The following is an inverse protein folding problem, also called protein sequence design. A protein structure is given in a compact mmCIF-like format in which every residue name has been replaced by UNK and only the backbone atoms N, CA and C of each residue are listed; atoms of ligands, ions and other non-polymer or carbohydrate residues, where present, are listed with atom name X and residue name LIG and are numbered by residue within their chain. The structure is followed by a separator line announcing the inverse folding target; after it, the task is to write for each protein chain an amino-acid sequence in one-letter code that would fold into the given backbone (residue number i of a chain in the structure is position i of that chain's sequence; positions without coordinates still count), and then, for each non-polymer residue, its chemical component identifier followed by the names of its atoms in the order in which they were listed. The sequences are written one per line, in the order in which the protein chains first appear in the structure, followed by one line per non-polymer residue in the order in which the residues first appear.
data_IF_385248265852
#
_entry.id   IF_385248265852
#
_cell.length_a   1.000
_cell.length_b   1.000
_cell.length_c   1.000
_cell.angle_alpha   90.00
_cell.angle_beta   90.00
_cell.angle_gamma   90.00
#
_symmetry.space_group_name_H-M   'P 1'
#
loop_
_entity.id
_entity.type
_entity.pdbx_description
1 polymer ?
#
# COMPACT_ATOMS: atom_id res chain seq x y z
N UNK A 1 -4.48 14.51 8.81
CA UNK A 1 -3.26 15.61 9.01
C UNK A 1 -2.05 15.81 8.80
N UNK A 2 -1.45 15.03 7.73
CA UNK A 2 -0.37 15.16 7.05
C UNK A 2 -0.50 16.10 5.89
N UNK A 3 -1.83 16.46 5.38
CA UNK A 3 -1.90 17.46 4.51
C UNK A 3 -1.92 18.88 5.45
N UNK A 4 -2.16 18.67 6.36
CA UNK A 4 -2.43 20.39 7.29
C UNK A 4 -0.89 20.57 7.70
N UNK A 5 -0.10 19.51 8.10
CA UNK A 5 1.61 19.53 8.29
C UNK A 5 2.20 20.14 7.03
N UNK A 6 1.96 20.04 5.59
CA UNK A 6 2.50 20.24 4.64
C UNK A 6 2.02 21.82 4.07
N UNK A 7 0.61 21.80 4.36
CA UNK A 7 0.33 23.45 4.23
C UNK A 7 0.80 24.73 5.35
N UNK A 8 1.10 23.97 6.86
CA UNK A 8 1.86 24.86 7.78
C UNK A 8 3.39 24.49 7.54
N UNK A 9 4.00 24.02 6.60
CA UNK A 9 5.58 23.54 6.56
C UNK A 9 6.03 24.99 5.71
N UNK A 10 5.54 26.26 5.28
CA UNK A 10 6.16 26.81 4.37
C UNK A 10 7.52 27.78 4.58
N UNK A 11 8.28 27.71 3.65
CA UNK A 11 9.48 28.42 3.76
C UNK A 11 9.70 29.60 3.12
N UNK A 12 9.84 30.81 3.68
CA UNK A 12 10.03 31.98 3.26
C UNK A 12 11.60 32.31 3.02
N UNK A 13 11.51 32.97 1.60
CA UNK A 13 12.85 33.44 0.99
C UNK A 13 13.98 34.25 1.55
N UNK A 14 12.67 35.19 2.33
CA UNK A 14 13.64 35.92 2.88
C UNK A 14 13.96 36.71 4.01
N UNK A 15 13.81 35.93 4.79
CA UNK A 15 14.04 35.62 6.26
C UNK A 15 14.43 34.30 7.11
N UNK A 16 15.62 34.25 7.55
CA UNK A 16 16.54 33.09 7.91
C UNK A 16 15.83 32.47 9.30
N UNK A 17 14.92 33.86 9.99
CA UNK A 17 14.61 33.62 11.18
C UNK A 17 12.54 33.28 10.81
N UNK A 18 12.17 33.32 9.97
CA UNK A 18 10.93 32.44 9.95
C UNK A 18 10.95 31.68 10.22
N UNK A 19 10.33 31.05 11.09
CA UNK A 19 9.62 29.82 12.00
C UNK A 19 8.40 29.27 11.64
N UNK A 20 8.04 28.27 10.85
CA UNK A 20 6.48 28.04 10.47
C UNK A 20 6.30 27.02 11.80
N UNK A 21 4.70 27.44 11.59
CA UNK A 21 3.93 25.82 12.91
C UNK A 21 4.14 24.64 12.71
N UNK A 22 4.97 23.92 11.88
CA UNK A 22 5.52 23.07 11.86
C UNK A 22 6.69 22.89 12.01
N UNK A 23 7.53 24.14 12.50
CA UNK A 23 9.16 24.05 12.94
C UNK A 23 9.01 24.03 14.27
N UNK A 24 7.69 24.74 14.60
CA UNK A 24 7.64 24.65 16.27
C UNK A 24 6.84 23.22 16.41
N UNK A 25 6.27 22.35 15.88
CA UNK A 25 5.86 21.51 16.11
C UNK A 25 6.81 20.50 15.76
N UNK A 26 8.11 20.27 15.57
CA UNK A 26 9.12 19.61 15.42
C UNK A 26 9.89 20.20 15.95
N UNK A 27 9.97 21.80 17.17
CA UNK A 27 10.85 21.48 18.63
C UNK A 27 9.84 21.13 19.51
N UNK A 28 9.12 21.11 19.49
CA UNK A 28 8.51 20.62 20.79
C UNK A 28 8.74 19.18 20.51
N UNK A 29 8.72 18.30 19.86
CA UNK A 29 8.88 16.82 19.83
C UNK A 29 10.19 16.72 19.96
N UNK A 30 11.20 17.40 19.45
CA UNK A 30 12.36 17.42 20.07
C UNK A 30 12.99 17.63 21.37
N UNK A 31 12.04 18.70 22.60
CA UNK A 31 12.25 18.84 23.76
C UNK A 31 11.68 17.41 24.70
N UNK A 32 10.38 16.61 23.57
CA UNK A 32 9.85 15.43 24.65
C UNK A 32 10.77 14.07 24.14
N UNK A 33 11.16 14.21 23.13
CA UNK A 33 12.26 12.98 22.51
C UNK A 33 13.28 13.60 21.63
N UNK A 34 14.40 14.36 21.86
CA UNK A 34 15.56 14.44 21.17
C UNK A 34 16.13 13.91 19.95
N UNK A 35 15.66 12.40 20.52
CA UNK A 35 16.30 11.06 19.93
C UNK A 35 15.36 10.52 18.87
N UNK A 36 14.25 11.07 18.67
CA UNK A 36 13.14 10.60 17.78
C UNK A 36 13.38 10.87 15.80
N UNK A 37 12.91 9.47 15.43
CA UNK A 37 13.42 9.91 13.99
C UNK A 37 12.73 10.89 13.29
N UNK A 38 11.61 11.33 13.61
CA UNK A 38 11.01 12.05 12.75
C UNK A 38 11.92 13.77 13.06
N UNK A 39 12.04 14.06 14.22
CA UNK A 39 13.21 15.01 14.57
C UNK A 39 14.63 15.04 13.79
N UNK A 40 15.12 13.87 13.44
CA UNK A 40 16.26 13.82 13.58
C UNK A 40 15.98 14.13 11.33
N UNK A 41 15.06 13.65 11.03
CA UNK A 41 14.29 13.94 9.00
C UNK A 41 14.37 15.29 9.38
N UNK A 42 13.18 15.84 9.98
CA UNK A 42 13.24 16.84 9.92
C UNK A 42 14.33 18.19 9.92
N UNK A 43 15.62 17.92 11.15
CA UNK A 43 16.37 18.19 10.88
C UNK A 43 17.48 18.51 9.51
N UNK A 44 17.10 17.48 9.05
CA UNK A 44 18.05 16.91 7.44
C UNK A 44 16.86 17.94 6.02
N UNK A 45 15.78 18.46 6.57
CA UNK A 45 15.02 18.83 5.84
C UNK A 45 15.48 20.18 5.61
N UNK A 46 15.53 20.74 7.09
CA UNK A 46 16.19 22.10 7.65
C UNK A 46 17.28 22.41 7.01
N UNK A 47 17.82 21.63 6.74
CA UNK A 47 19.87 21.95 5.90
C UNK A 47 19.18 22.43 4.76
N UNK A 48 18.08 22.28 3.58
CA UNK A 48 17.74 22.91 2.77
C UNK A 48 17.67 23.92 2.33
N UNK A 49 18.42 25.05 1.00
CA UNK A 49 18.16 26.34 1.42
C UNK A 49 16.94 26.70 0.86
N UNK A 50 15.85 27.88 1.37
CA UNK A 50 14.73 28.39 1.41
C UNK A 50 13.67 27.51 0.09
N UNK A 51 14.85 28.08 -1.09
CA UNK A 51 13.86 28.05 -2.41
C UNK A 51 14.11 26.25 -2.19
N UNK A 52 14.56 25.63 -2.23
CA UNK A 52 15.08 24.11 -2.12
C UNK A 52 13.77 23.43 -1.28
N UNK A 53 13.89 23.48 -0.46
CA UNK A 53 12.98 23.33 0.95
C UNK A 53 11.28 23.82 0.27
N UNK A 54 10.95 25.18 -0.33
CA UNK A 54 10.00 24.63 -0.72
C UNK A 54 9.48 24.05 -2.07
N UNK A 55 10.40 24.04 -2.96
CA UNK A 55 10.32 22.75 -3.92
C UNK A 55 10.11 21.22 -3.48
N UNK A 56 11.00 21.22 -2.54
CA UNK A 56 10.28 19.54 -1.76
C UNK A 56 8.75 19.84 -1.05
N UNK A 57 8.48 21.03 -0.40
CA UNK A 57 7.32 21.20 -0.29
C UNK A 57 5.95 20.77 -1.16
N UNK A 58 6.36 21.66 -2.18
CA UNK A 58 5.26 21.89 -3.42
C UNK A 58 5.51 20.47 -3.87
N UNK A 59 6.32 19.51 -4.23
CA UNK A 59 6.73 18.12 -4.82
C UNK A 59 6.02 17.13 -3.53
N UNK A 60 5.86 17.26 -2.46
CA UNK A 60 5.44 16.40 -1.30
C UNK A 60 3.44 16.79 -1.69
N UNK A 61 3.02 17.74 -1.70
CA UNK A 61 1.88 18.14 -1.37
C UNK A 61 1.01 17.56 -2.89
N UNK A 62 1.81 18.26 -4.18
CA UNK A 62 1.37 17.53 -5.59
C UNK A 62 1.09 16.01 -5.34
N UNK A 63 1.97 15.34 -5.22
CA UNK A 63 1.79 14.22 -4.65
C UNK A 63 0.93 13.58 -4.27
N UNK A 64 0.84 14.17 -3.09
CA UNK A 64 -0.37 14.06 -1.97
C UNK A 64 -1.57 14.66 -1.74
N UNK A 65 -1.72 15.13 -3.07
CA UNK A 65 -3.14 16.14 -3.38
C UNK A 65 -4.49 15.12 -3.17
N UNK A 66 -4.08 14.11 -3.74
CA UNK A 66 -5.51 13.14 -3.19
C UNK A 66 -5.71 12.93 -2.26
N UNK A 67 -4.91 13.30 -1.02
CA UNK A 67 -5.66 13.21 0.53
C UNK A 67 -5.94 14.44 0.82
N UNK A 68 -6.38 15.37 -0.20
CA UNK A 68 -7.47 16.59 0.00
C UNK A 68 -9.12 16.45 0.02
N UNK A 69 -9.18 15.25 -1.03
CA UNK A 69 -10.84 15.04 -1.38
C UNK A 69 -11.32 14.38 -0.08
N UNK A 70 -12.36 14.57 0.35
CA UNK A 70 -13.11 14.94 1.53
C UNK A 70 -13.33 12.89 1.60
N UNK A 71 -13.97 12.98 0.88
CA UNK A 71 -14.18 11.16 0.83
C UNK A 71 -12.90 10.19 0.93
N UNK A 72 -11.73 10.66 0.30
CA UNK A 72 -10.20 9.46 0.44
C UNK A 72 -10.00 10.07 1.88
N UNK A 73 -10.66 11.16 2.74
CA UNK A 73 -10.23 11.81 3.79
C UNK A 73 -11.11 10.95 4.75
N UNK A 74 -12.06 10.77 4.42
CA UNK A 74 -13.28 10.25 5.45
C UNK A 74 -12.81 8.33 5.81
N UNK A 75 -11.96 7.87 4.35
CA UNK A 75 -11.66 6.49 4.39
C UNK A 75 -10.12 6.32 4.53
N UNK A 76 -9.34 7.34 4.98
CA UNK A 76 -7.95 7.07 5.56
C UNK A 76 -7.49 7.73 6.92
N UNK A 77 -8.62 8.57 7.56
CA UNK A 77 -8.29 9.09 8.80
C UNK A 77 -8.67 8.57 10.01
N UNK A 78 -9.27 7.23 10.38
CA UNK A 78 -9.35 6.47 10.97
C UNK A 78 -8.77 4.84 10.94
N UNK A 79 -8.60 3.92 11.45
CA UNK A 79 -8.25 2.81 11.12
C UNK A 79 -9.74 2.29 12.06
N UNK A 80 -10.34 1.72 11.26
CA UNK A 80 -11.54 0.69 11.39
C UNK A 80 -11.81 -0.88 10.82
N UNK A 81 -11.24 -1.01 9.59
CA UNK A 81 -11.09 -2.16 9.69
C UNK A 81 -10.38 -3.45 10.27
N UNK A 82 -9.12 -2.82 10.89
CA UNK A 82 -8.56 -3.81 11.75
C UNK A 82 -8.19 -4.95 11.10
N UNK A 83 -7.24 -4.47 10.29
CA UNK A 83 -6.11 -5.39 9.10
C UNK A 83 -5.78 -6.60 9.76
N UNK A 84 -5.14 -6.04 10.91
CA UNK A 84 -4.21 -7.69 11.76
C UNK A 84 -5.06 -8.35 12.71
N UNK A 85 -5.82 -7.63 12.85
CA UNK A 85 -7.18 -9.18 13.61
C UNK A 85 -8.05 -10.17 12.19
N UNK A 86 -7.82 -10.03 11.07
CA UNK A 86 -8.25 -10.74 10.50
C UNK A 86 -7.92 -12.38 10.94
N UNK A 87 -6.37 -12.57 11.44
CA UNK A 87 -5.71 -13.97 10.88
C UNK A 87 -6.50 -14.42 13.02
N UNK A 88 -6.92 -13.58 13.99
CA UNK A 88 -7.08 -13.64 15.00
C UNK A 88 -8.90 -14.55 15.23
N UNK A 89 -9.46 -13.40 14.04
CA UNK A 89 -11.11 -13.76 14.28
C UNK A 89 -11.54 -13.90 13.17
N UNK A 90 -12.65 -14.16 13.23
CA UNK A 90 -13.46 -14.28 11.65
C UNK A 90 -14.02 -13.02 11.22
N UNK A 91 -13.39 -12.52 10.06
CA UNK A 91 -13.86 -11.39 9.40
C UNK A 91 -13.58 -11.26 8.31
N UNK A 92 -14.52 -10.37 7.19
CA UNK A 92 -14.51 -10.21 5.94
C UNK A 92 -14.52 -8.57 5.73
N UNK A 93 -13.47 -8.09 4.51
CA UNK A 93 -13.34 -7.22 3.95
C UNK A 93 -13.36 -7.29 2.57
N UNK A 94 -14.32 -6.39 2.35
CA UNK A 94 -15.13 -5.93 1.17
C UNK A 94 -14.41 -4.61 0.68
N UNK A 95 -13.37 -4.80 -0.79
CA UNK A 95 -12.88 -3.38 -1.43
C UNK A 95 -13.76 -3.56 -3.19
N UNK A 96 -14.77 -2.21 -2.72
CA UNK A 96 -15.20 -2.30 -3.94
C UNK A 96 -14.88 -1.14 -4.90
N UNK A 97 -14.60 -1.45 -6.16
CA UNK A 97 -13.85 -1.27 -7.03
C UNK A 97 -14.98 -0.27 -8.11
N UNK A 98 -14.95 0.72 -8.68
CA UNK A 98 -15.63 1.23 -9.68
C UNK A 98 -14.54 0.74 -11.00
N UNK A 99 -15.66 0.34 -12.02
CA UNK A 99 -14.62 -0.19 -13.47
C UNK A 99 -14.54 0.65 -14.40
N UNK A 100 -14.74 1.69 -14.29
CA UNK A 100 -14.89 2.77 -15.75
C UNK A 100 -13.70 4.14 -15.07
N UNK A 101 -12.94 3.80 -13.76
CA UNK A 101 -12.17 4.75 -13.18
C UNK A 101 -11.04 4.57 -12.60
N UNK A 102 -9.91 4.45 -13.42
CA UNK A 102 -8.60 3.65 -12.27
C UNK A 102 -7.83 4.93 -11.39
N UNK A 103 -8.35 6.18 -11.65
CA UNK A 103 -7.80 7.13 -10.42
C UNK A 103 -7.08 6.70 -9.16
N UNK A 104 -7.65 6.13 -8.72
CA UNK A 104 -7.89 5.81 -7.25
C UNK A 104 -7.38 4.01 -7.11
N UNK A 105 -7.10 3.82 -7.85
CA UNK A 105 -6.75 1.92 -7.94
C UNK A 105 -5.54 2.08 -6.94
N UNK A 106 -4.76 3.10 -6.70
CA UNK A 106 -3.74 3.52 -5.79
C UNK A 106 -3.98 3.41 -4.43
N UNK A 107 -5.13 3.53 -3.81
CA UNK A 107 -5.89 3.14 -2.88
C UNK A 107 -6.44 1.69 -2.42
N UNK A 108 -6.75 0.90 -3.42
CA UNK A 108 -6.46 -0.57 -3.52
C UNK A 108 -5.31 -1.35 -3.37
N UNK A 109 -4.43 -0.79 -3.97
CA UNK A 109 -3.05 -1.22 -3.57
C UNK A 109 -2.11 -1.12 -2.10
N UNK A 110 -2.78 0.19 -1.76
CA UNK A 110 -2.01 0.53 -0.79
C UNK A 110 -2.73 -0.04 0.36
N UNK A 111 -3.88 -0.42 0.35
CA UNK A 111 -5.06 -1.53 0.92
C UNK A 111 -4.63 -2.74 1.15
N UNK A 112 -4.21 -3.62 0.20
CA UNK A 112 -3.70 -4.59 0.35
C UNK A 112 -2.29 -5.18 0.66
N UNK A 113 -1.42 -4.15 0.70
CA UNK A 113 -0.18 -3.85 1.09
C UNK A 113 0.33 -3.46 2.47
N UNK A 114 -1.22 -2.89 3.35
CA UNK A 114 -1.19 -2.42 4.62
C UNK A 114 -2.26 -4.36 5.35
N UNK A 115 -3.26 -4.84 4.84
CA UNK A 115 -3.51 -5.91 4.61
C UNK A 115 -2.05 -6.83 5.05
N UNK A 116 -1.17 -7.33 3.93
CA UNK A 116 -0.09 -8.09 3.52
C UNK A 116 0.57 -7.66 4.84
N UNK A 117 1.20 -6.70 5.04
CA UNK A 117 2.19 -6.28 6.33
C UNK A 117 1.42 -6.26 7.64
N UNK A 118 0.17 -6.44 7.69
CA UNK A 118 -0.35 -6.41 9.10
C UNK A 118 -0.41 -7.85 9.54
N UNK A 119 -0.81 -8.50 8.31
CA UNK A 119 -0.99 -10.41 8.77
C UNK A 119 0.55 -10.97 8.63
N UNK A 120 1.77 -10.44 7.92
CA UNK A 120 2.71 -10.72 8.25
C UNK A 120 3.31 -10.45 9.48
N UNK A 121 3.10 -9.56 9.73
CA UNK A 121 3.91 -9.23 11.33
C UNK A 121 2.68 -10.02 12.23
N UNK A 122 1.87 -9.86 12.22
CA UNK A 122 0.84 -11.03 13.19
C UNK A 122 1.05 -12.48 13.16
N UNK A 123 1.32 -13.29 11.75
CA UNK A 123 1.96 -14.20 11.73
C UNK A 123 3.20 -14.30 12.30
N UNK A 124 4.25 -13.46 11.97
CA UNK A 124 5.71 -13.67 12.74
C UNK A 124 6.28 -13.29 13.69
N UNK A 125 5.48 -12.24 14.26
CA UNK A 125 5.98 -11.19 15.38
C UNK A 125 4.81 -11.56 16.51
N UNK A 126 3.88 -12.09 16.26
CA UNK A 126 2.99 -12.40 17.71
C UNK A 126 2.53 -13.64 17.76
N UNK A 127 2.41 -14.43 16.87
CA UNK A 127 1.99 -15.74 16.76
C UNK A 127 3.54 -16.56 16.40
N UNK A 128 4.21 -16.17 16.22
CA UNK A 128 5.58 -17.13 15.80
C UNK A 128 5.32 -17.84 14.50
N UNK A 129 4.38 -17.71 13.86
CA UNK A 129 4.28 -19.00 12.68
C UNK A 129 2.70 -19.03 12.14
N UNK A 130 2.25 -19.85 11.69
CA UNK A 130 0.77 -19.54 10.85
C UNK A 130 0.14 -19.03 11.81
N UNK A 131 -1.13 -18.11 10.93
CA UNK A 131 -2.19 -17.34 11.99
C UNK A 131 -3.22 -18.90 12.36
N UNK A 132 -3.69 -18.22 13.63
CA UNK A 132 -4.64 -19.14 14.30
C UNK A 132 -6.29 -19.21 12.92
N UNK A 133 -6.70 -18.41 12.59
CA UNK A 133 -7.41 -18.03 11.61
C UNK A 133 -6.87 -18.18 9.60
N UNK A 134 -7.21 -18.96 8.88
CA UNK A 134 -6.62 -18.63 8.02
C UNK A 134 -7.60 -17.47 6.74
N UNK A 135 -6.52 -16.86 6.53
CA UNK A 135 -6.91 -15.71 5.59
C UNK A 135 -6.94 -15.80 4.17
N UNK A 136 -8.18 -15.18 3.64
CA UNK A 136 -8.13 -15.83 2.48
C UNK A 136 -8.50 -14.53 1.38
N UNK A 137 -7.55 -14.04 0.33
CA UNK A 137 -7.64 -12.79 -0.46
C UNK A 137 -8.04 -13.73 -1.66
N UNK A 138 -9.59 -12.82 -1.97
CA UNK A 138 -9.98 -13.29 -3.17
C UNK A 138 -9.96 -12.12 -4.04
N UNK A 139 -9.29 -12.21 -5.33
CA UNK A 139 -8.71 -11.15 -6.47
C UNK A 139 -9.66 -11.62 -7.23
N UNK A 140 -10.70 -10.71 -7.42
CA UNK A 140 -11.49 -11.19 -8.79
C UNK A 140 -10.71 -10.30 -10.34
N UNK A 141 -10.11 -8.94 -9.52
CA UNK A 141 -10.04 -7.96 -10.77
C UNK A 141 -8.55 -8.02 -10.18
N UNK A 142 -8.35 -8.84 -10.42
CA UNK A 142 -6.56 -9.09 -10.32
C UNK A 142 -5.62 -8.51 -11.60
N UNK A 143 -5.92 -7.95 -12.75
CA UNK A 143 -5.31 -7.90 -13.26
C UNK A 143 -5.41 -6.11 -13.31
N UNK A 144 -6.57 -5.82 -12.88
CA UNK A 144 -7.17 -4.51 -13.28
C UNK A 144 -6.51 -3.30 -12.06
N UNK A 145 -6.67 -4.28 -10.64
CA UNK A 145 -5.77 -3.13 -9.60
C UNK A 145 -4.50 -3.18 -9.39
N UNK A 146 -4.08 -2.11 -8.89
CA UNK A 146 -2.65 -2.00 -7.89
C UNK A 146 -2.43 -3.03 -7.40
N UNK A 147 -1.22 -3.69 -7.55
CA UNK A 147 -1.16 -4.84 -6.58
C UNK A 147 0.44 -4.34 -5.68
N UNK A 148 0.33 -4.78 -4.64
CA UNK A 148 1.89 -4.71 -3.67
C UNK A 148 3.12 -4.93 -5.06
N UNK A 149 4.14 -4.54 -4.53
CA UNK A 149 5.40 -4.42 -5.23
C UNK A 149 5.88 -6.00 -4.43
N UNK A 150 6.48 -6.52 -5.75
CA UNK A 150 6.83 -8.10 -5.61
C UNK A 150 6.27 -8.94 -4.74
N UNK A 151 4.72 -9.39 -5.19
CA UNK A 151 3.52 -9.73 -4.84
C UNK A 151 3.75 -11.49 -5.26
N UNK A 152 4.28 -11.96 -6.58
CA UNK A 152 5.12 -13.06 -6.66
C UNK A 152 5.80 -13.76 -5.23
N UNK A 153 6.98 -12.92 -4.69
CA UNK A 153 7.15 -13.45 -3.48
C UNK A 153 6.60 -13.25 -2.07
N UNK A 154 5.59 -12.59 -1.87
CA UNK A 154 4.51 -12.42 -0.89
C UNK A 154 3.55 -13.92 -1.32
N UNK A 155 2.93 -14.07 -2.58
CA UNK A 155 2.43 -15.69 -2.82
C UNK A 155 3.30 -16.90 -2.51
N UNK A 156 4.68 -16.62 -2.94
CA UNK A 156 5.47 -17.96 -2.64
C UNK A 156 5.46 -18.11 -1.20
N UNK A 157 5.58 -17.39 0.03
CA UNK A 157 5.62 -17.03 1.18
C UNK A 157 4.17 -17.03 2.20
N UNK A 158 3.39 -16.69 1.47
CA UNK A 158 1.89 -16.77 2.41
C UNK A 158 1.41 -17.81 3.26
N UNK A 159 1.71 -19.19 2.10
CA UNK A 159 1.17 -20.37 2.36
C UNK A 159 1.25 -20.94 4.17
N UNK A 160 2.77 -20.50 4.21
CA UNK A 160 3.16 -21.18 6.19
C UNK A 160 2.70 -20.14 6.66
N UNK A 161 1.73 -19.16 6.73
CA UNK A 161 1.10 -17.97 7.08
C UNK A 161 0.17 -18.34 7.55
N UNK A 162 -0.35 -19.53 6.67
CA UNK A 162 -1.96 -19.65 6.69
C UNK A 162 -2.87 -18.19 5.76
N UNK A 163 -1.97 -17.75 5.09
CA UNK A 163 -2.13 -16.45 4.26
C UNK A 163 -2.75 -17.50 3.06
N UNK A 164 -3.90 -17.26 1.95
CA UNK A 164 -3.92 -18.03 0.48
C UNK A 164 -4.08 -16.66 -0.27
N UNK A 165 -4.46 -16.54 -1.40
CA UNK A 165 -4.86 -15.76 -2.71
C UNK A 165 -5.70 -16.95 -3.58
N UNK A 166 -6.80 -16.19 -4.01
CA UNK A 166 -7.18 -17.19 -4.97
C UNK A 166 -7.37 -15.78 -5.90
N UNK A 167 -6.47 -16.04 -6.98
CA UNK A 167 -6.60 -14.83 -8.26
C UNK A 167 -7.82 -15.41 -9.30
N UNK A 168 -8.78 -14.24 -9.90
CA UNK A 168 -9.29 -14.87 -11.01
C UNK A 168 -8.50 -13.84 -12.05
N UNK A 169 -8.66 -14.76 -13.37
CA UNK A 169 -8.26 -14.01 -14.61
C UNK A 169 -9.12 -14.36 -15.67
N UNK A 170 -9.18 -13.40 -16.15
CA UNK A 170 -10.32 -13.23 -17.40
C UNK A 170 -10.08 -13.80 -18.69
N UNK A 171 -8.47 -13.70 -18.81
CA UNK A 171 -7.16 -14.05 -19.98
C UNK A 171 -6.02 -14.18 -19.45
N UNK A 172 -5.07 -14.93 -19.34
CA UNK A 172 -3.39 -15.02 -19.54
C UNK A 172 -2.94 -13.52 -20.01
N UNK A 173 -3.25 -13.32 -21.17
CA UNK A 173 -2.32 -12.24 -21.77
C UNK A 173 -2.34 -11.08 -20.86
N UNK A 174 -3.49 -10.84 -20.26
CA UNK A 174 -3.50 -9.63 -19.24
C UNK A 174 -2.24 -9.90 -17.90
N UNK A 175 -2.38 -10.85 -17.63
CA UNK A 175 -1.45 -11.82 -16.65
C UNK A 175 -0.01 -11.41 -17.09
N UNK A 176 0.66 -12.03 -18.48
CA UNK A 176 1.72 -11.41 -19.30
C UNK A 176 2.17 -9.97 -19.42
N UNK A 177 1.22 -9.49 -19.82
CA UNK A 177 1.39 -8.01 -19.58
C UNK A 177 1.73 -7.27 -18.71
N UNK A 178 0.70 -7.81 -17.29
CA UNK A 178 1.37 -6.73 -15.50
C UNK A 178 2.48 -7.60 -15.36
N UNK A 179 3.17 -9.11 -15.29
CA UNK A 179 4.06 -9.57 -15.10
C UNK A 179 4.90 -10.00 -16.04
N UNK A 180 5.05 -9.61 -16.91
CA UNK A 180 6.24 -9.52 -18.09
C UNK A 180 7.09 -11.18 -18.30
N UNK A 181 8.49 -11.38 -17.74
CA UNK A 181 9.13 -12.66 -17.31
C UNK A 181 9.01 -13.06 -16.33
N UNK A 182 8.19 -12.89 -15.09
CA UNK A 182 7.72 -13.41 -14.30
C UNK A 182 6.42 -14.33 -13.82
N UNK A 183 5.52 -14.16 -15.14
CA UNK A 183 4.46 -14.57 -14.91
C UNK A 183 4.15 -15.91 -14.48
N UNK A 184 5.39 -16.69 -15.24
CA UNK A 184 5.24 -18.48 -14.98
C UNK A 184 5.09 -18.82 -13.88
N UNK A 185 6.74 -17.69 -13.46
CA UNK A 185 6.34 -17.89 -11.70
C UNK A 185 5.22 -17.91 -10.97
N UNK A 186 4.65 -16.68 -10.68
CA UNK A 186 3.17 -16.42 -10.39
C UNK A 186 1.79 -17.86 -10.81
N UNK A 187 1.83 -18.38 -12.06
CA UNK A 187 1.08 -19.61 -12.30
C UNK A 187 2.13 -20.61 -11.08
N UNK A 188 2.65 -20.82 -11.26
CA UNK A 188 3.89 -21.99 -10.66
C UNK A 188 3.56 -21.97 -9.41
N UNK A 189 3.43 -21.11 -8.58
CA UNK A 189 3.32 -20.72 -7.04
C UNK A 189 1.42 -21.04 -7.06
N UNK A 190 0.74 -21.44 -7.68
CA UNK A 190 -0.72 -21.35 -7.83
C UNK A 190 -0.65 -23.32 -7.62
N UNK A 191 -1.04 -23.60 -6.32
CA UNK A 191 -1.32 -24.89 -6.27
C UNK A 191 -2.51 -25.64 -7.04
N UNK A 192 -3.56 -24.52 -7.61
CA UNK A 192 -4.36 -25.23 -8.63
C UNK A 192 -4.77 -24.27 -8.95
N UNK A 193 -5.17 -24.73 -10.86
CA UNK A 193 -5.42 -23.71 -11.86
C UNK A 193 -6.97 -24.32 -12.25
N UNK A 194 -8.12 -23.60 -12.12
CA UNK A 194 -9.41 -23.55 -12.37
C UNK A 194 -9.15 -22.96 -13.92
N UNK A 195 -9.06 -23.56 -14.98
CA UNK A 195 -9.78 -23.02 -16.40
C UNK A 195 -11.34 -23.56 -17.12
N UNK A 196 -12.05 -22.35 -17.11
CA UNK A 196 -13.75 -22.61 -16.79
C UNK A 196 -14.24 -21.90 -18.25
N UNK A 197 -13.07 -21.96 -19.35
CA UNK A 197 -12.92 -21.75 -20.90
C UNK A 197 -12.52 -20.35 -21.10
N UNK A 198 -12.47 -20.25 -22.35
CA UNK A 198 -11.57 -18.56 -23.48
C UNK A 198 -11.39 -18.81 -24.64
N UNK A 199 -11.25 -17.87 -25.00
CA UNK A 199 -11.64 -17.99 -26.93
C UNK A 199 -10.07 -17.84 -27.37
N UNK A 200 -9.27 -17.72 -26.89
CA UNK A 200 -7.84 -17.31 -26.93
C UNK A 200 -6.67 -18.65 -27.07
N UNK A 201 -6.16 -18.71 -28.41
CA UNK A 201 -5.43 -20.15 -28.52
C UNK A 201 -4.65 -20.93 -28.25
N UNK A 202 -3.73 -19.13 -27.53
CA UNK A 202 -2.61 -19.57 -26.36
C UNK A 202 -3.10 -19.85 -25.27
N UNK A 203 -3.89 -20.13 -24.31
CA UNK A 203 -4.83 -20.29 -23.35
C UNK A 203 -5.10 -22.01 -23.68
N UNK A 204 -5.62 -22.24 -24.27
CA UNK A 204 -6.07 -23.70 -24.77
C UNK A 204 -4.58 -24.58 -24.36
N UNK A 205 -3.17 -24.14 -24.80
CA UNK A 205 -1.90 -25.00 -24.48
C UNK A 205 -1.83 -25.77 -23.13
N UNK A 206 -2.18 -24.81 -21.91
CA UNK A 206 -2.25 -24.67 -20.78
C UNK A 206 -3.29 -26.66 -20.21
N UNK A 207 -3.58 -27.02 -21.38
CA UNK A 207 -4.27 -28.30 -21.29
C UNK A 207 -3.98 -29.92 -21.84
N UNK A 208 -2.81 -29.59 -20.96
CA UNK A 208 -1.76 -31.23 -21.24
C UNK A 208 -1.05 -31.69 -19.85
#
# INVERSE_FOLDING_TARGET
MVMYMIENGGAREDSDDFQSPLDLLFEALEEEDPSHIAVREYKIFKQAAGKTAKSILLSAAVRLSAFIIPEIVGITTRDDMELGLMGDRKQAVFAIIPDNDGTFNYLVGMLYTCAFQALYYQADKVHQGALPVPVRLMMDEFCNVSLPDDFGKLQATMRSRNIMSTIVLQNISALKALFKDDWEGLMGNADTLIYLGGNEQSTHKVRT
#
